data_IF_011010197310
#
_entry.id   IF_011010197310
#
_cell.length_a   1.000
_cell.length_b   1.000
_cell.length_c   1.000
_cell.angle_alpha   90.00
_cell.angle_beta   90.00
_cell.angle_gamma   90.00
#
_symmetry.space_group_name_H-M   'P 1'
#
loop_
_entity.id
_entity.type
_entity.pdbx_description
1 polymer ?
#
# COMPACT_ATOMS: atom_id res chain seq x y z
N UNK A 1 -25.36 -2.70 20.33
CA UNK A 1 -25.89 -3.17 18.94
C UNK A 1 -25.01 -4.25 18.63
N UNK A 2 -24.95 -5.21 18.50
CA UNK A 2 -24.29 -6.59 18.40
C UNK A 2 -23.69 -6.71 17.14
N UNK A 3 -22.48 -7.53 17.71
CA UNK A 3 -20.90 -7.11 16.90
C UNK A 3 -21.49 -8.49 15.51
N UNK A 4 -21.12 -8.17 14.25
CA UNK A 4 -21.37 -9.16 12.89
C UNK A 4 -20.58 -10.28 13.42
N UNK A 5 -20.89 -11.57 13.16
CA UNK A 5 -20.71 -12.92 13.15
C UNK A 5 -19.69 -12.73 11.56
N UNK A 6 -18.29 -12.47 12.01
CA UNK A 6 -17.29 -12.71 11.18
C UNK A 6 -16.77 -14.26 11.30
N UNK A 7 -17.16 -15.22 9.98
CA UNK A 7 -16.38 -16.32 10.36
C UNK A 7 -15.69 -16.57 9.91
N UNK A 8 -14.46 -16.84 10.99
CA UNK A 8 -12.70 -17.09 10.95
C UNK A 8 -12.89 -18.49 9.75
N UNK A 9 -12.34 -19.02 8.95
CA UNK A 9 -12.30 -19.53 7.93
C UNK A 9 -10.69 -20.48 7.87
N UNK A 10 -10.74 -21.22 8.59
CA UNK A 10 -9.01 -21.64 8.79
C UNK A 10 -9.36 -23.22 7.75
N UNK A 11 -8.44 -22.99 6.73
CA UNK A 11 -8.70 -24.49 5.92
C UNK A 11 -8.39 -25.10 6.41
N UNK A 12 -8.84 -25.92 7.49
CA UNK A 12 -8.78 -27.72 7.47
C UNK A 12 -9.56 -28.72 6.93
N UNK A 13 -8.84 -29.32 6.36
CA UNK A 13 -9.44 -30.59 5.53
C UNK A 13 -9.86 -31.71 6.79
N UNK A 14 -10.53 -32.56 6.49
CA UNK A 14 -11.42 -33.75 7.44
C UNK A 14 -10.51 -34.51 8.30
N UNK A 15 -9.06 -34.28 7.89
CA UNK A 15 -8.37 -34.98 8.29
C UNK A 15 -7.13 -34.69 9.22
N UNK A 16 -7.10 -33.40 9.61
CA UNK A 16 -6.96 -32.47 10.13
C UNK A 16 -5.39 -32.22 9.59
N UNK A 17 -5.27 -32.35 8.49
CA UNK A 17 -4.71 -31.86 7.05
C UNK A 17 -4.96 -30.65 6.60
N UNK A 18 -4.05 -29.51 6.50
CA UNK A 18 -4.71 -28.28 6.40
C UNK A 18 -5.37 -28.44 4.58
N UNK A 19 -6.16 -28.07 4.30
CA UNK A 19 -6.32 -28.01 3.10
C UNK A 19 -5.74 -27.26 2.04
N UNK A 20 -4.84 -27.60 0.86
CA UNK A 20 -3.96 -27.02 -0.19
C UNK A 20 -4.90 -26.52 -0.78
N UNK A 21 -4.77 -25.03 -0.27
CA UNK A 21 -5.53 -24.18 -1.77
C UNK A 21 -4.81 -24.65 -2.83
N UNK A 22 -5.71 -24.55 -4.28
CA UNK A 22 -5.11 -24.78 -5.68
C UNK A 22 -4.98 -23.58 -5.91
N UNK A 23 -4.07 -22.91 -5.14
CA UNK A 23 -3.43 -21.30 -5.03
C UNK A 23 -2.01 -21.28 -4.53
N UNK A 24 -1.32 -20.26 -4.30
CA UNK A 24 -0.10 -19.72 -3.90
C UNK A 24 0.17 -18.71 -4.89
N UNK A 25 0.81 -17.71 -3.52
CA UNK A 25 0.66 -16.04 -3.69
C UNK A 25 2.22 -16.03 -4.44
N UNK A 26 2.31 -15.08 -5.24
CA UNK A 26 3.86 -14.36 -5.37
C UNK A 26 3.67 -12.72 -4.59
N UNK A 27 4.55 -12.41 -3.69
CA UNK A 27 4.33 -11.05 -3.07
C UNK A 27 5.90 -10.89 -3.26
N UNK A 28 5.73 -9.49 -3.81
CA UNK A 28 7.41 -9.11 -4.61
C UNK A 28 7.01 -7.84 -3.90
N UNK A 29 8.18 -7.15 -2.81
CA UNK A 29 8.61 -6.39 -2.44
C UNK A 29 9.63 -5.40 -3.24
N UNK A 30 9.53 -4.32 -4.15
CA UNK A 30 10.45 -3.45 -4.37
C UNK A 30 10.82 -2.51 -4.01
N UNK A 31 12.36 -2.45 -3.64
CA UNK A 31 13.14 -1.41 -3.18
C UNK A 31 13.43 -1.03 -3.61
N UNK A 32 13.87 0.63 -3.53
CA UNK A 32 15.06 1.35 -3.77
C UNK A 32 15.99 1.52 -4.33
N UNK A 33 16.49 2.04 -5.42
CA UNK A 33 18.22 1.46 -6.08
C UNK A 33 19.37 1.97 -5.35
N UNK A 34 18.98 2.46 -4.20
CA UNK A 34 20.23 3.40 -3.37
C UNK A 34 21.04 2.39 -2.70
N UNK A 35 21.92 1.23 -3.61
CA UNK A 35 22.83 0.61 -2.64
C UNK A 35 23.92 1.92 -3.16
N UNK A 36 24.22 2.14 -2.09
CA UNK A 36 25.62 3.10 -1.44
C UNK A 36 25.58 3.42 -0.22
N UNK A 37 25.69 2.32 0.75
CA UNK A 37 25.56 2.25 2.03
C UNK A 37 27.20 2.96 2.49
N UNK A 38 28.40 3.46 1.79
CA UNK A 38 29.45 3.52 2.17
C UNK A 38 29.97 5.34 1.37
N UNK A 39 29.09 6.03 1.43
CA UNK A 39 29.81 7.41 1.00
C UNK A 39 29.04 8.23 2.54
N UNK A 40 29.78 9.35 2.95
CA UNK A 40 29.51 9.55 3.81
C UNK A 40 28.55 11.38 3.60
N UNK A 41 27.47 11.71 3.72
CA UNK A 41 27.31 13.19 2.81
C UNK A 41 28.01 14.10 2.67
N UNK A 42 28.50 14.42 1.32
CA UNK A 42 29.78 15.33 1.07
C UNK A 42 28.32 15.88 0.37
N UNK A 43 28.53 17.08 1.01
CA UNK A 43 27.53 18.32 0.40
C UNK A 43 28.33 18.83 -1.36
N UNK A 44 27.67 18.23 -1.84
CA UNK A 44 27.65 18.32 -3.18
C UNK A 44 27.11 17.75 -4.60
N UNK A 45 26.01 18.18 -4.95
CA UNK A 45 25.50 18.21 -6.30
C UNK A 45 23.89 18.52 -6.64
N UNK A 46 23.88 19.98 -6.93
CA UNK A 46 23.04 20.45 -7.53
C UNK A 46 23.18 20.01 -8.94
N UNK A 47 21.87 19.43 -9.35
CA UNK A 47 21.81 18.96 -10.74
C UNK A 47 21.13 17.56 -10.38
N UNK A 48 20.63 16.38 -10.15
CA UNK A 48 19.51 15.46 -11.27
C UNK A 48 18.22 15.70 -9.99
N UNK A 49 17.18 15.97 -10.99
CA UNK A 49 16.23 16.15 -10.11
C UNK A 49 15.22 14.92 -10.96
N UNK A 50 15.80 13.86 -11.20
CA UNK A 50 15.40 12.21 -11.24
C UNK A 50 15.07 11.84 -9.67
N UNK A 51 13.83 11.90 -9.69
CA UNK A 51 13.40 11.20 -7.80
C UNK A 51 13.56 9.50 -8.12
N UNK A 52 14.18 8.71 -6.86
CA UNK A 52 14.23 7.66 -7.45
C UNK A 52 13.12 6.79 -7.37
N UNK A 53 12.05 7.45 -7.17
CA UNK A 53 10.38 7.24 -7.75
C UNK A 53 10.27 6.53 -8.53
N UNK A 54 10.88 7.15 -9.80
CA UNK A 54 10.47 6.41 -11.13
C UNK A 54 11.59 5.36 -11.61
N UNK A 55 12.87 5.21 -11.15
CA UNK A 55 13.27 3.69 -11.19
C UNK A 55 12.59 3.04 -10.28
N UNK A 56 11.93 3.05 -9.49
CA UNK A 56 11.48 1.68 -9.20
C UNK A 56 10.27 1.16 -9.20
N UNK A 57 9.36 2.70 -9.96
CA UNK A 57 8.20 2.32 -10.89
C UNK A 57 8.31 1.97 -11.79
N UNK A 58 9.47 2.42 -13.05
CA UNK A 58 9.97 1.47 -14.32
C UNK A 58 10.22 -0.07 -13.83
N UNK A 59 10.73 -0.57 -12.90
CA UNK A 59 11.42 -1.74 -12.30
C UNK A 59 9.71 -2.47 -12.37
N UNK A 60 9.05 -2.00 -11.19
CA UNK A 60 7.71 -2.53 -11.28
C UNK A 60 6.73 -2.35 -12.40
N UNK A 61 6.95 -1.93 -13.02
CA UNK A 61 6.23 -1.60 -14.28
C UNK A 61 6.77 -2.98 -15.29
N UNK A 62 7.94 -3.16 -15.24
CA UNK A 62 8.58 -3.88 -16.24
C UNK A 62 7.70 -5.76 -15.60
N UNK A 63 8.44 -5.97 -14.47
CA UNK A 63 7.80 -7.20 -13.33
C UNK A 63 6.57 -7.28 -13.55
N UNK A 64 5.72 -6.20 -13.93
CA UNK A 64 4.28 -6.21 -14.17
C UNK A 64 4.10 -7.17 -15.44
N UNK A 65 4.88 -6.46 -16.81
CA UNK A 65 4.53 -7.20 -17.83
C UNK A 65 5.41 -8.54 -18.00
N UNK A 66 6.11 -9.14 -17.29
CA UNK A 66 6.62 -10.42 -16.96
C UNK A 66 5.28 -11.96 -16.05
N UNK A 67 4.56 -10.70 -14.94
CA UNK A 67 4.09 -11.67 -14.24
C UNK A 67 2.65 -11.77 -15.09
N UNK A 68 2.02 -10.46 -15.81
CA UNK A 68 0.91 -11.00 -16.89
C UNK A 68 1.25 -11.94 -17.75
N UNK A 69 2.30 -11.78 -17.95
CA UNK A 69 2.64 -13.18 -19.17
C UNK A 69 2.99 -14.39 -19.25
N UNK A 70 2.92 -14.77 -17.53
CA UNK A 70 3.12 -16.07 -16.91
C UNK A 70 1.64 -17.09 -16.83
N UNK A 71 1.33 -17.94 -17.61
CA UNK A 71 0.28 -18.92 -17.71
C UNK A 71 -0.35 -19.24 -16.83
N UNK A 72 0.16 -19.17 -15.30
CA UNK A 72 -0.37 -19.97 -14.53
C UNK A 72 -0.85 -18.77 -13.68
N UNK A 73 -0.76 -17.44 -13.67
CA UNK A 73 -1.00 -16.15 -13.18
C UNK A 73 -2.88 -15.86 -13.14
N UNK A 74 -3.53 -16.25 -12.58
CA UNK A 74 -5.06 -15.76 -12.75
C UNK A 74 -5.35 -14.44 -12.43
N UNK A 75 -5.05 -13.93 -11.22
CA UNK A 75 -4.88 -12.11 -10.79
C UNK A 75 -4.11 -11.90 -10.53
N UNK A 76 -3.89 -10.31 -10.22
CA UNK A 76 -2.55 -9.50 -9.55
C UNK A 76 -2.88 -8.29 -9.67
N UNK A 77 -2.36 -7.87 -8.46
CA UNK A 77 -2.34 -6.01 -8.41
C UNK A 77 -0.80 -5.60 -8.07
N UNK A 78 -0.78 -4.44 -8.98
CA UNK A 78 0.40 -3.52 -8.17
C UNK A 78 0.23 -2.35 -7.26
N UNK A 79 0.73 -2.49 -6.46
CA UNK A 79 -0.02 -1.87 -4.84
C UNK A 79 1.38 -0.61 -5.02
N UNK A 80 1.07 0.66 -4.34
CA UNK A 80 1.99 1.64 -4.24
C UNK A 80 1.77 2.39 -2.70
N UNK A 81 3.30 2.35 -2.25
CA UNK A 81 3.20 2.91 -0.33
C UNK A 81 2.84 4.19 -0.82
N UNK A 82 2.03 4.37 0.09
CA UNK A 82 1.39 6.05 0.54
C UNK A 82 2.26 6.59 1.98
N UNK A 83 2.76 5.90 2.07
CA UNK A 83 4.27 6.68 3.42
C UNK A 83 5.21 7.66 3.23
N UNK A 84 5.84 8.16 3.93
CA UNK A 84 6.70 9.53 3.01
C UNK A 84 7.91 8.72 2.50
N UNK A 85 8.17 7.73 3.82
CA UNK A 85 9.71 7.42 2.95
C UNK A 85 9.50 5.40 2.82
N UNK A 86 9.13 4.76 2.12
CA UNK A 86 8.87 3.66 1.80
C UNK A 86 10.39 2.32 1.99
N UNK A 87 10.76 2.00 2.71
CA UNK A 87 11.64 0.77 1.91
C UNK A 87 10.78 0.33 0.58
N UNK A 88 9.55 -0.18 0.47
CA UNK A 88 9.55 -0.79 -0.73
C UNK A 88 7.81 0.27 -1.11
N UNK A 89 8.44 1.34 -2.23
CA UNK A 89 7.47 1.89 -2.68
C UNK A 89 6.02 1.10 -3.34
N UNK A 90 6.53 0.04 -3.57
CA UNK A 90 5.65 -0.80 -4.30
C UNK A 90 5.89 -2.33 -4.03
N UNK A 91 4.51 -2.68 -4.21
CA UNK A 91 4.54 -4.56 -3.73
C UNK A 91 3.42 -4.97 -5.18
N UNK A 92 4.10 -5.97 -5.53
CA UNK A 92 3.55 -6.94 -6.73
C UNK A 92 2.87 -7.69 -5.75
N UNK A 93 1.54 -8.27 -5.76
CA UNK A 93 0.17 -8.96 -5.23
C UNK A 93 -0.05 -10.36 -6.39
N UNK A 94 0.60 -11.39 -6.76
CA UNK A 94 -0.15 -12.15 -7.97
C UNK A 94 -0.44 -13.50 -7.47
N UNK A 95 -1.31 -14.10 -7.81
CA UNK A 95 -2.06 -15.41 -7.93
C UNK A 95 -1.99 -16.47 -8.49
N UNK A 96 -1.37 -17.17 -8.56
CA UNK A 96 -0.42 -18.51 -9.37
C UNK A 96 -1.51 -19.95 -8.95
N UNK A 97 -2.10 -20.41 -9.93
CA UNK A 97 -3.02 -21.25 -9.97
C UNK A 97 -2.64 -22.58 -10.51
N UNK A 98 -2.67 -23.62 -9.69
CA UNK A 98 -2.42 -25.09 -10.34
C UNK A 98 -2.61 -26.09 -9.38
N UNK A 99 -2.88 -27.49 -9.73
CA UNK A 99 -3.33 -28.48 -8.60
C UNK A 99 -2.17 -28.88 -7.85
N UNK A 100 -0.97 -28.56 -8.31
CA UNK A 100 0.63 -29.38 -7.65
C UNK A 100 0.87 -28.12 -7.60
N UNK A 101 1.08 -28.44 -5.93
CA UNK A 101 1.45 -27.27 -5.26
C UNK A 101 3.73 -27.02 -5.56
N UNK A 102 4.00 -27.76 -5.51
CA UNK A 102 5.28 -28.15 -6.22
C UNK A 102 5.63 -26.86 -7.43
N UNK A 103 4.33 -27.59 -8.53
CA UNK A 103 4.77 -26.53 -9.96
C UNK A 103 4.40 -25.04 -9.44
N UNK A 104 3.45 -24.85 -8.72
CA UNK A 104 3.03 -23.22 -8.38
C UNK A 104 4.46 -22.83 -7.87
N UNK A 105 5.24 -23.38 -6.47
CA UNK A 105 6.12 -22.60 -6.28
C UNK A 105 7.46 -22.73 -7.15
N UNK A 106 7.87 -23.68 -7.86
CA UNK A 106 8.94 -23.60 -8.78
C UNK A 106 8.43 -22.52 -9.90
N UNK A 107 7.20 -22.29 -10.63
CA UNK A 107 6.49 -21.50 -11.63
C UNK A 107 7.36 -19.82 -10.65
N UNK A 108 6.63 -20.27 -9.68
CA UNK A 108 6.59 -18.66 -9.21
C UNK A 108 8.38 -18.54 -8.94
N UNK A 109 8.98 -19.41 -8.49
CA UNK A 109 10.38 -18.84 -8.22
C UNK A 109 11.57 -18.55 -10.04
N UNK A 110 10.62 -19.44 -10.79
CA UNK A 110 10.96 -19.31 -11.94
C UNK A 110 10.63 -17.89 -12.63
N UNK A 111 9.47 -17.00 -12.13
CA UNK A 111 9.26 -15.91 -12.63
C UNK A 111 10.14 -15.32 -11.55
N UNK A 112 10.22 -15.15 -10.52
CA UNK A 112 11.21 -14.14 -9.81
C UNK A 112 12.08 -14.16 -10.43
N UNK A 113 12.94 -15.37 -10.77
CA UNK A 113 14.71 -15.03 -11.65
C UNK A 113 14.62 -14.19 -12.23
N UNK A 114 13.08 -14.28 -13.68
CA UNK A 114 13.27 -13.30 -14.51
C UNK A 114 13.36 -12.11 -14.14
N UNK A 115 12.81 -11.84 -13.04
CA UNK A 115 12.50 -10.19 -12.47
C UNK A 115 13.92 -10.01 -11.98
N UNK A 116 14.34 -9.10 -12.26
CA UNK A 116 16.30 -8.94 -11.86
C UNK A 116 15.89 -8.61 -10.40
N UNK A 117 16.66 -9.08 -9.81
CA UNK A 117 16.83 -8.73 -8.10
C UNK A 117 18.10 -7.84 -7.26
N UNK A 118 18.41 -6.98 -8.69
CA UNK A 118 19.38 -6.34 -8.22
C UNK A 118 19.15 -4.72 -7.42
N UNK A 119 17.74 -4.96 -7.43
CA UNK A 119 16.91 -3.68 -6.41
C UNK A 119 17.09 -4.19 -4.94
N UNK A 120 17.03 -3.70 -3.91
CA UNK A 120 16.43 -4.29 -2.42
C UNK A 120 15.62 -4.75 -2.45
N UNK A 121 15.10 -5.31 -3.73
CA UNK A 121 13.63 -5.68 -3.90
C UNK A 121 13.78 -7.48 -2.62
N UNK A 122 12.82 -7.87 -2.32
CA UNK A 122 12.36 -9.05 -1.71
C UNK A 122 11.17 -10.06 -2.14
N UNK A 123 11.27 -11.08 -2.60
CA UNK A 123 10.13 -11.99 -3.41
C UNK A 123 10.30 -13.07 -2.72
N UNK A 124 8.93 -13.62 -2.51
CA UNK A 124 8.92 -15.04 -2.30
C UNK A 124 7.53 -15.61 -2.98
N UNK A 125 7.47 -16.84 -2.82
CA UNK A 125 6.07 -17.68 -3.05
C UNK A 125 5.73 -17.76 -1.46
N UNK A 126 4.55 -17.71 -1.42
CA UNK A 126 3.79 -17.89 0.19
C UNK A 126 2.44 -18.21 0.21
N UNK A 127 1.80 -19.19 0.73
CA UNK A 127 0.36 -20.53 1.63
C UNK A 127 -0.39 -19.05 2.00
N UNK A 128 -1.52 -19.21 2.01
CA UNK A 128 -2.28 -18.21 2.74
C UNK A 128 -2.27 -19.63 3.80
N UNK A 129 -2.50 -18.94 5.08
CA UNK A 129 -2.52 -20.04 6.23
C UNK A 129 -4.16 -19.67 7.20
N UNK A 130 -4.55 -18.57 7.17
CA UNK A 130 -5.66 -17.89 7.21
C UNK A 130 -6.05 -16.88 6.79
N UNK A 131 -7.30 -16.90 6.98
CA UNK A 131 -8.27 -15.38 6.23
C UNK A 131 -9.70 -15.00 6.87
N UNK A 132 -9.84 -14.43 6.81
CA UNK A 132 -10.68 -13.78 7.47
C UNK A 132 -11.87 -13.02 6.88
N UNK A 133 -12.69 -13.42 5.99
CA UNK A 133 -13.92 -12.48 5.42
C UNK A 133 -15.06 -12.02 6.57
N UNK A 134 -15.14 -10.46 6.12
CA UNK A 134 -16.03 -9.74 6.59
C UNK A 134 -17.34 -9.93 5.80
N UNK A 135 -18.26 -10.09 6.27
CA UNK A 135 -19.41 -10.01 5.64
C UNK A 135 -20.43 -9.42 5.09
N UNK A 136 -19.66 -7.72 4.80
CA UNK A 136 -19.79 -6.73 4.00
C UNK A 136 -20.23 -6.95 2.53
N UNK A 137 -21.01 -7.94 2.28
CA UNK A 137 -21.86 -8.23 0.71
C UNK A 137 -20.92 -8.80 -0.24
N UNK A 138 -20.83 -10.07 -0.50
CA UNK A 138 -21.16 -10.98 -1.14
C UNK A 138 -20.77 -10.34 -2.56
N UNK A 139 -19.60 -9.21 -2.84
CA UNK A 139 -18.91 -8.35 -3.94
C UNK A 139 -18.06 -8.73 -4.44
N UNK A 140 -17.98 -9.66 -5.05
CA UNK A 140 -16.54 -9.75 -6.25
C UNK A 140 -15.17 -10.44 -5.29
N UNK A 141 -15.13 -11.93 -5.40
CA UNK A 141 -13.58 -12.15 -5.09
C UNK A 141 -12.15 -11.71 -5.72
N UNK A 142 -12.47 -11.28 -6.76
CA UNK A 142 -12.15 -10.10 -7.47
C UNK A 142 -10.77 -8.98 -6.88
N UNK A 143 -9.54 -8.59 -6.69
CA UNK A 143 -8.97 -7.81 -6.46
C UNK A 143 -9.47 -6.55 -6.58
N UNK A 144 -9.52 -5.67 -5.39
CA UNK A 144 -10.09 -4.25 -5.65
C UNK A 144 -9.47 -3.64 -6.88
N UNK A 145 -10.43 -2.70 -7.30
CA UNK A 145 -9.95 -2.11 -9.00
C UNK A 145 -9.59 -0.61 -8.45
N UNK A 146 -10.84 0.09 -7.41
CA UNK A 146 -11.27 1.03 -7.19
C UNK A 146 -9.91 1.96 -6.38
N UNK A 147 -9.75 3.27 -6.96
CA UNK A 147 -8.71 4.26 -6.85
C UNK A 147 -8.42 4.65 -4.81
N UNK A 148 -9.70 4.48 -4.19
CA UNK A 148 -10.16 4.48 -2.76
C UNK A 148 -9.51 2.81 -1.73
N UNK A 149 -9.32 2.00 -2.56
CA UNK A 149 -9.04 0.83 -1.94
C UNK A 149 -6.97 0.48 -1.85
N UNK A 150 -7.35 -0.35 -1.10
CA UNK A 150 -5.95 -0.29 -0.40
C UNK A 150 -6.00 -1.49 0.72
N UNK A 151 -4.55 -1.52 1.11
CA UNK A 151 -3.87 -2.43 2.12
C UNK A 151 -3.48 -2.12 2.96
N UNK A 152 -3.87 -2.22 4.21
CA UNK A 152 -2.33 -2.36 5.09
C UNK A 152 -1.85 -3.33 5.59
N UNK A 153 -0.24 -3.50 4.97
CA UNK A 153 0.33 -4.61 4.98
C UNK A 153 1.54 -4.48 6.01
N UNK A 154 1.61 -5.86 6.29
CA UNK A 154 2.34 -6.24 7.78
C UNK A 154 3.68 -7.33 7.41
N UNK A 155 4.57 -7.23 7.03
CA UNK A 155 5.79 -8.10 6.95
C UNK A 155 6.81 -8.48 7.90
N UNK A 156 7.27 -9.99 8.56
CA UNK A 156 7.98 -10.33 9.72
C UNK A 156 8.88 -11.20 9.25
N UNK A 157 10.04 -10.57 9.68
CA UNK A 157 11.38 -11.82 9.96
C UNK A 157 11.21 -12.54 10.93
N UNK A 158 11.27 -13.92 10.83
CA UNK A 158 11.59 -14.56 12.18
C UNK A 158 13.30 -14.81 12.28
N UNK A 159 13.81 -14.78 13.25
CA UNK A 159 14.81 -15.64 13.74
C UNK A 159 15.01 -16.99 13.73
N UNK A 160 15.30 -17.87 13.20
CA UNK A 160 15.27 -18.83 12.82
C UNK A 160 15.00 -19.82 14.42
N UNK A 161 13.75 -20.11 14.47
CA UNK A 161 13.59 -21.54 14.92
C UNK A 161 11.87 -21.90 14.82
N UNK A 162 12.45 -23.07 14.28
CA UNK A 162 11.12 -23.90 13.56
C UNK A 162 9.96 -24.21 14.40
N UNK A 163 10.74 -24.49 15.69
CA UNK A 163 9.94 -25.56 16.91
C UNK A 163 8.88 -24.40 17.23
N UNK A 164 9.06 -23.23 16.60
CA UNK A 164 7.93 -22.22 17.46
C UNK A 164 6.87 -21.64 16.51
N UNK A 165 6.64 -21.98 15.31
CA UNK A 165 6.09 -21.65 14.27
C UNK A 165 4.37 -21.82 14.59
N UNK A 166 4.54 -23.36 14.91
CA UNK A 166 2.77 -23.72 15.11
C UNK A 166 2.32 -22.83 15.95
N UNK A 167 3.36 -23.07 16.92
CA UNK A 167 2.53 -21.98 18.40
C UNK A 167 2.51 -20.73 18.21
N UNK A 168 2.96 -19.96 17.15
CA UNK A 168 3.17 -18.82 16.62
C UNK A 168 1.70 -18.53 15.78
N UNK A 169 1.27 -19.90 15.05
CA UNK A 169 0.46 -19.33 13.98
C UNK A 169 -0.97 -19.68 14.88
N UNK A 170 -1.02 -20.30 15.75
CA UNK A 170 -2.26 -20.42 16.43
C UNK A 170 -2.77 -18.91 17.25
N UNK A 171 -1.68 -18.22 17.42
CA UNK A 171 -2.00 -16.85 17.99
C UNK A 171 -2.20 -16.00 16.97
N UNK A 172 -1.92 -16.15 15.82
CA UNK A 172 -2.13 -14.94 15.09
C UNK A 172 -2.53 -13.45 14.79
N UNK A 173 -3.60 -13.72 15.21
CA UNK A 173 -4.04 -12.04 15.42
C UNK A 173 -3.93 -11.04 16.20
N UNK A 174 -3.13 -11.70 17.48
CA UNK A 174 -2.90 -11.24 18.18
C UNK A 174 -0.73 -10.74 18.05
N UNK A 175 -0.19 -11.51 17.96
CA UNK A 175 0.91 -10.68 16.95
C UNK A 175 1.01 -9.98 15.98
N UNK A 176 0.43 -10.67 15.03
CA UNK A 176 0.53 -9.74 13.42
C UNK A 176 -0.38 -8.37 13.74
N UNK A 177 -0.67 -7.65 14.82
CA UNK A 177 -1.75 -6.49 14.59
C UNK A 177 -3.43 -6.96 14.00
N UNK A 178 -3.39 -7.95 13.47
CA UNK A 178 -4.99 -8.39 12.99
C UNK A 178 -5.75 -8.28 13.94
N UNK A 179 -5.93 -8.15 15.24
CA UNK A 179 -6.93 -8.14 16.02
C UNK A 179 -6.71 -6.49 16.14
N UNK A 180 -6.08 -6.11 16.50
CA UNK A 180 -6.15 -4.29 16.46
C UNK A 180 -6.88 -3.43 15.00
N UNK A 181 -6.07 -4.24 14.03
CA UNK A 181 -7.01 -3.78 12.72
C UNK A 181 -8.22 -4.22 12.62
N UNK A 182 -8.77 -5.27 13.44
CA UNK A 182 -10.11 -5.86 13.38
C UNK A 182 -11.49 -5.29 14.08
N UNK A 183 -10.74 -4.98 15.06
CA UNK A 183 -11.57 -4.04 15.92
C UNK A 183 -11.70 -2.88 16.12
N UNK A 184 -10.48 -2.12 15.62
CA UNK A 184 -10.52 -0.68 15.53
C UNK A 184 -10.36 0.22 14.14
N UNK A 185 -10.75 -0.65 13.03
CA UNK A 185 -10.82 -0.41 11.97
C UNK A 185 -12.13 0.46 11.63
N UNK A 186 -12.41 1.94 11.27
CA UNK A 186 -13.36 2.67 10.81
C UNK A 186 -14.41 1.87 9.78
N UNK A 187 -15.88 1.76 10.24
CA UNK A 187 -16.73 1.37 9.37
C UNK A 187 -16.67 1.91 7.57
N UNK A 188 -16.32 3.08 7.97
CA UNK A 188 -15.80 3.70 6.55
C UNK A 188 -14.78 3.49 5.77
N UNK A 189 -14.30 2.80 6.14
CA UNK A 189 -12.89 2.19 5.18
C UNK A 189 -12.77 0.97 4.82
N UNK A 190 -14.23 0.25 5.33
CA UNK A 190 -14.86 -1.05 4.77
C UNK A 190 -14.27 -2.38 4.24
N UNK A 191 -13.65 -2.61 5.66
CA UNK A 191 -12.58 -4.02 5.64
C UNK A 191 -13.05 -5.05 4.91
N UNK A 192 -12.64 -5.57 3.67
CA UNK A 192 -13.04 -6.63 3.49
C UNK A 192 -12.56 -8.17 3.83
N UNK A 193 -11.39 -8.13 4.06
CA UNK A 193 -10.66 -9.47 4.62
C UNK A 193 -8.96 -9.00 5.35
N UNK A 194 -8.82 -9.56 6.18
CA UNK A 194 -7.49 -9.98 6.62
C UNK A 194 -7.00 -11.39 5.99
N UNK A 195 -5.93 -11.75 5.72
CA UNK A 195 -5.36 -12.74 5.59
C UNK A 195 -3.69 -13.18 5.72
N UNK A 196 -3.62 -14.23 6.26
CA UNK A 196 -2.05 -14.39 6.70
C UNK A 196 -1.51 -15.57 5.80
N UNK A 197 -0.25 -15.10 5.13
CA UNK A 197 0.67 -16.32 4.11
C UNK A 197 1.91 -16.24 5.04
N UNK A 198 2.00 -17.54 4.37
CA UNK A 198 3.86 -18.20 5.22
C UNK A 198 4.03 -18.11 4.19
N UNK A 199 5.59 -17.87 3.86
CA UNK A 199 6.66 -17.95 2.88
C UNK A 199 7.20 -19.82 3.07
N UNK A 200 6.95 -19.89 1.55
CA UNK A 200 7.03 -21.29 1.46
C UNK A 200 8.63 -21.54 0.98
N UNK A 201 9.48 -21.64 1.79
CA UNK A 201 10.74 -22.13 1.68
C UNK A 201 11.24 -23.50 1.15
N UNK A 202 11.26 -23.73 -0.10
CA UNK A 202 11.85 -24.62 -1.02
C UNK A 202 13.23 -25.00 -1.61
N UNK A 203 14.19 -23.93 -0.86
CA UNK A 203 15.49 -23.97 -1.13
C UNK A 203 16.67 -23.75 0.25
N UNK A 204 17.37 -24.36 0.46
CA UNK A 204 18.69 -24.09 1.49
C UNK A 204 19.24 -22.78 0.61
N UNK A 205 18.90 -21.63 1.07
CA UNK A 205 19.56 -20.13 0.87
C UNK A 205 19.09 -19.05 1.80
N UNK A 206 19.82 -17.94 1.90
CA UNK A 206 19.10 -17.36 2.70
C UNK A 206 18.41 -16.44 1.96
N UNK A 207 17.01 -16.60 1.86
CA UNK A 207 15.81 -15.98 1.54
C UNK A 207 15.65 -14.74 2.03
N UNK A 208 15.60 -13.42 0.89
CA UNK A 208 15.60 -12.24 1.35
C UNK A 208 13.97 -11.98 1.76
N UNK A 209 13.52 -12.46 1.55
CA UNK A 209 11.91 -12.90 1.79
C UNK A 209 11.26 -12.78 3.47
N UNK A 210 10.06 -12.21 3.66
CA UNK A 210 9.52 -12.08 4.64
C UNK A 210 8.59 -13.63 5.38
N UNK A 211 8.86 -14.30 6.58
CA UNK A 211 8.63 -15.59 6.71
C UNK A 211 7.39 -15.54 6.87
N UNK A 212 6.32 -14.05 7.10
CA UNK A 212 5.18 -13.97 7.21
C UNK A 212 4.52 -12.61 6.59
N UNK A 213 3.82 -12.59 5.98
CA UNK A 213 2.79 -11.29 5.69
C UNK A 213 1.77 -11.19 6.08
N UNK A 214 0.98 -10.00 6.58
CA UNK A 214 -0.73 -10.22 6.73
C UNK A 214 -1.02 -9.05 5.63
N UNK A 215 -1.92 -9.01 5.19
CA UNK A 215 -2.43 -8.68 4.04
C UNK A 215 -4.13 -8.40 4.49
N UNK A 216 -4.37 -6.42 4.73
CA UNK A 216 -5.40 -6.54 5.33
C UNK A 216 -5.58 -5.55 3.94
N UNK A 217 -7.09 -6.13 3.32
CA UNK A 217 -7.98 -5.61 1.97
C UNK A 217 -8.87 -4.71 2.42
N UNK A 218 -9.02 -3.56 1.94
CA UNK A 218 -9.72 -2.58 2.26
C UNK A 218 -10.86 -2.38 1.17
N UNK A 219 -11.88 -1.64 0.67
CA UNK A 219 -12.67 -0.73 -0.46
C UNK A 219 -12.22 0.28 -0.65
N UNK A 220 -12.12 1.32 1.10
CA UNK A 220 -12.06 2.92 0.79
C UNK A 220 -11.19 3.57 2.36
N UNK A 221 -9.74 2.70 1.99
CA UNK A 221 -8.93 3.16 3.47
C UNK A 221 -8.48 4.21 2.52
N UNK A 222 -7.91 4.46 1.24
CA UNK A 222 -7.30 5.37 0.82
C UNK A 222 -8.32 6.81 0.14
N UNK A 223 -9.28 6.89 0.72
CA UNK A 223 -10.42 8.26 0.42
C UNK A 223 -9.84 9.11 1.10
N UNK A 224 -9.26 10.46 0.85
CA UNK A 224 -9.28 11.23 1.29
C UNK A 224 -9.37 11.83 2.99
N UNK A 225 -10.99 11.33 3.27
CA UNK A 225 -11.20 11.82 4.60
C UNK A 225 -10.98 10.13 5.77
N UNK A 226 -10.75 8.78 5.34
CA UNK A 226 -9.76 8.00 5.84
C UNK A 226 -8.27 7.94 5.57
N UNK A 227 -7.67 8.65 5.04
CA UNK A 227 -6.37 8.59 4.90
C UNK A 227 -5.38 8.34 5.71
N UNK A 228 -5.55 10.11 7.11
CA UNK A 228 -5.34 10.49 7.89
C UNK A 228 -5.18 9.60 8.94
N UNK A 229 -6.44 8.99 9.37
CA UNK A 229 -6.37 7.81 10.72
C UNK A 229 -5.55 6.56 10.19
N UNK A 230 -6.21 6.30 8.92
CA UNK A 230 -5.42 4.92 8.17
C UNK A 230 -3.72 4.98 8.40
N UNK A 231 -3.18 6.15 8.02
CA UNK A 231 -1.56 6.29 8.78
C UNK A 231 -1.42 6.65 10.14
N UNK A 232 -1.78 7.14 11.06
CA UNK A 232 -2.24 6.93 12.19
C UNK A 232 -2.27 5.26 13.07
N UNK A 233 -3.58 4.60 12.28
CA UNK A 233 -3.11 3.49 12.68
C UNK A 233 -1.85 2.46 12.35
N UNK A 234 -1.70 2.86 10.94
CA UNK A 234 -0.14 2.22 10.94
C UNK A 234 0.86 2.62 11.66
N UNK A 235 1.18 3.78 12.00
CA UNK A 235 2.27 4.02 13.47
C UNK A 235 2.16 3.35 14.05
N UNK A 236 0.56 3.45 14.93
CA UNK A 236 0.41 2.82 16.49
C UNK A 236 0.51 0.80 16.36
N UNK A 237 0.49 0.71 15.06
CA UNK A 237 0.69 -0.76 14.46
C UNK A 237 2.59 -0.58 14.98
N UNK A 238 3.20 0.40 14.17
CA UNK A 238 4.98 0.03 14.52
C UNK A 238 5.17 0.49 15.81
N UNK A 239 4.52 1.25 16.71
CA UNK A 239 4.97 1.38 18.23
C UNK A 239 4.52 -0.20 19.21
N UNK A 240 3.81 -0.91 17.98
CA UNK A 240 3.78 -2.12 19.13
C UNK A 240 4.15 -2.94 18.39
N UNK A 241 5.48 -2.98 17.53
CA UNK A 241 6.16 -3.53 17.43
C UNK A 241 5.37 -5.22 16.38
N UNK A 242 4.62 -4.61 15.42
CA UNK A 242 3.70 -5.17 14.81
C UNK A 242 4.94 -5.51 13.43
N UNK A 243 6.12 -6.07 13.77
CA UNK A 243 6.65 -6.09 12.12
C UNK A 243 7.12 -4.94 11.19
N UNK A 244 7.40 -5.06 10.08
CA UNK A 244 7.39 -3.57 9.31
C UNK A 244 5.91 -3.38 8.44
N UNK A 245 5.57 -2.51 9.20
CA UNK A 245 4.13 -2.00 8.41
C UNK A 245 4.11 -0.68 8.00
N UNK A 246 3.05 -0.94 6.78
CA UNK A 246 2.90 0.22 5.29
C UNK A 246 1.04 0.17 4.86
N UNK A 247 1.62 1.24 4.57
CA UNK A 247 -0.39 1.38 4.01
C UNK A 247 0.04 1.53 2.30
N UNK A 248 -0.91 0.45 1.44
CA UNK A 248 -0.66 0.68 0.29
C UNK A 248 -1.96 1.06 -0.32
N UNK A 249 -2.21 1.44 -1.76
CA UNK A 249 -3.01 1.92 -2.54
C UNK A 249 -2.91 0.74 -3.71
N UNK A 250 -4.00 0.50 -4.29
CA UNK A 250 -3.99 0.30 -5.29
C UNK A 250 -3.77 0.93 -6.56
N UNK A 251 -2.80 0.68 -7.43
CA UNK A 251 -1.79 1.22 -8.60
C UNK A 251 -2.55 0.39 -9.62
N UNK A 252 -2.27 -0.60 -10.24
CA UNK A 252 -2.64 -1.37 -11.39
C UNK A 252 -3.08 -2.41 -11.24
N UNK A 253 -4.63 -3.14 -11.76
CA UNK A 253 -4.69 -4.47 -11.73
C UNK A 253 -4.09 -4.95 -13.26
N UNK A 254 -3.61 -6.43 -13.33
CA UNK A 254 -3.18 -6.62 -14.39
C UNK A 254 -3.77 -8.26 -14.49
N UNK A 255 -5.28 -8.70 -14.27
CA UNK A 255 -6.32 -9.36 -14.33
C UNK A 255 -6.05 -10.10 -16.00
N UNK A 256 -6.13 -11.06 -15.82
CA UNK A 256 -5.60 -11.79 -17.48
C UNK A 256 -7.09 -12.31 -17.77
N UNK A 257 -7.71 -11.25 -18.06
CA UNK A 257 -8.92 -11.22 -19.05
C UNK A 257 -8.67 -12.08 -20.26
N UNK A 258 -9.19 -13.48 -20.33
CA UNK A 258 -8.62 -14.23 -21.88
C UNK A 258 -9.90 -13.60 -22.28
N UNK A 259 -10.02 -12.50 -23.35
CA UNK A 259 -10.52 -12.25 -24.58
C UNK A 259 -10.28 -10.79 -24.74
N UNK A 260 -9.95 -11.14 -26.51
CA UNK A 260 -9.80 -10.03 -27.27
C UNK A 260 -8.32 -9.06 -26.81
N UNK A 261 -7.98 -8.77 -28.25
CA UNK A 261 -7.52 -7.03 -28.30
C UNK A 261 -8.35 -5.96 -28.65
N UNK A 262 -8.54 -5.49 -27.75
CA UNK A 262 -9.84 -4.55 -27.94
C UNK A 262 -10.14 -3.49 -26.76
N UNK A 263 -9.35 -3.43 -25.54
CA UNK A 263 -9.65 -2.02 -24.46
C UNK A 263 -8.55 -1.68 -24.39
N UNK A 264 -7.16 -1.57 -24.92
CA UNK A 264 -6.36 -0.50 -23.92
C UNK A 264 -6.95 1.02 -23.68
N UNK A 265 -6.88 1.35 -22.32
CA UNK A 265 -7.46 2.44 -22.56
C UNK A 265 -5.63 3.02 -21.81
N UNK A 266 -4.98 3.41 -23.38
CA UNK A 266 -3.53 4.07 -22.85
C UNK A 266 -4.02 5.86 -23.55
N UNK A 267 -4.91 6.45 -23.15
CA UNK A 267 -4.70 7.92 -23.33
C UNK A 267 -5.34 8.23 -22.19
N UNK A 268 -4.26 9.52 -21.54
CA UNK A 268 -4.38 10.36 -20.57
C UNK A 268 -3.06 10.70 -20.46
N UNK A 269 -1.93 10.57 -20.41
CA UNK A 269 -0.96 11.77 -20.08
C UNK A 269 0.15 11.72 -21.84
N UNK A 270 -0.69 12.65 -22.50
CA UNK A 270 -0.12 13.56 -23.19
C UNK A 270 -0.26 15.14 -22.52
N UNK A 271 1.13 16.01 -22.08
CA UNK A 271 1.02 16.97 -21.90
C UNK A 271 1.32 17.77 -23.44
N UNK A 272 0.05 18.24 -23.66
CA UNK A 272 -0.22 19.34 -24.97
C UNK A 272 0.98 20.52 -24.44
N UNK A 273 2.25 20.11 -25.16
CA UNK A 273 2.98 21.73 -25.76
C UNK A 273 2.07 21.78 -26.77
N UNK A 274 1.35 22.86 -26.95
CA UNK A 274 1.12 23.66 -27.76
C UNK A 274 2.31 24.92 -28.76
N UNK A 275 2.60 24.44 -29.97
CA UNK A 275 3.25 25.04 -30.68
C UNK A 275 2.78 26.52 -31.28
N UNK A 276 3.71 27.24 -30.58
CA UNK A 276 3.76 28.63 -31.51
C UNK A 276 4.04 28.92 -32.46
N UNK A 277 2.65 28.88 -33.54
CA UNK A 277 2.89 29.31 -35.19
C UNK A 277 2.70 30.39 -35.07
N UNK A 278 4.02 30.98 -35.76
CA UNK A 278 4.53 32.77 -36.30
C UNK A 278 3.35 32.91 -37.59
N UNK A 279 2.89 34.38 -36.87
CA UNK A 279 2.42 35.43 -38.25
C UNK A 279 2.64 35.06 -39.99
N UNK A 280 1.17 35.51 -39.84
CA UNK A 280 0.73 36.23 -41.12
C UNK A 280 0.11 37.34 -40.93
N UNK A 281 0.79 38.27 -41.35
CA UNK A 281 0.23 39.75 -41.59
C UNK A 281 -0.09 40.09 -42.75
N UNK A 282 -1.90 40.51 -43.23
CA UNK A 282 -1.68 41.77 -44.76
C UNK A 282 -3.26 42.18 -44.65
N UNK A 283 -3.17 43.43 -44.97
CA UNK A 283 -4.19 44.47 -44.28
C UNK A 283 -4.83 44.72 -45.60
N UNK A 284 -6.16 45.68 -45.45
CA UNK A 284 -6.51 46.54 -46.38
C UNK A 284 -8.07 46.38 -46.47
N UNK A 285 -9.15 47.31 -46.00
CA UNK A 285 -10.16 47.86 -45.91
C UNK A 285 -11.63 47.82 -46.74
N UNK A 286 -12.44 48.00 -46.95
CA UNK A 286 -13.71 49.24 -46.35
C UNK A 286 -14.48 49.76 -46.43
N UNK A 287 -15.20 50.18 -45.57
CA UNK A 287 -16.72 50.68 -45.57
C UNK A 287 -18.22 50.37 -46.03
N UNK A 288 -19.44 50.20 -45.06
CA UNK A 288 -20.67 50.90 -44.95
C UNK A 288 -21.45 50.79 -43.86
N UNK A 289 -21.91 51.55 -43.58
CA UNK A 289 -22.52 51.74 -42.35
C UNK A 289 -24.10 51.52 -42.51
N UNK A 290 -24.70 51.45 -41.15
CA UNK A 290 -25.80 52.09 -40.34
C UNK A 290 -27.10 51.11 -39.74
N UNK A 291 -27.18 51.71 -38.63
CA UNK A 291 -28.22 51.62 -37.69
C UNK A 291 -28.62 50.90 -36.67
N UNK A 292 -28.23 51.47 -35.16
CA UNK A 292 -29.14 51.22 -33.84
C UNK A 292 -29.71 50.33 -32.91
N UNK A 293 -29.13 50.02 -31.98
CA UNK A 293 -29.67 51.04 -30.93
C UNK A 293 -29.03 50.45 -29.77
N UNK A 294 -29.01 52.12 -28.31
CA UNK A 294 -29.07 51.58 -26.89
C UNK A 294 -29.13 50.57 -26.52
N UNK A 295 -28.28 49.67 -25.35
CA UNK A 295 -28.54 49.94 -23.79
C UNK A 295 -27.56 49.46 -23.18
N UNK A 296 -26.76 51.14 -21.85
CA UNK A 296 -25.94 51.04 -20.96
C UNK A 296 -26.69 50.19 -19.56
N UNK A 297 -26.29 49.37 -19.04
CA UNK A 297 -25.19 49.74 -18.21
C UNK A 297 -24.82 48.71 -17.17
N UNK A 298 -23.89 48.42 -15.81
CA UNK A 298 -22.50 48.10 -15.94
C UNK A 298 -21.88 46.79 -14.96
N UNK A 299 -20.57 47.13 -14.93
CA UNK A 299 -19.64 46.38 -14.96
C UNK A 299 -19.18 46.14 -13.01
N UNK A 300 -18.88 45.05 -12.59
CA UNK A 300 -19.15 44.07 -10.84
C UNK A 300 -18.01 45.17 -10.42
N UNK A 301 -18.78 45.76 -9.12
CA UNK A 301 -17.84 45.93 -8.20
C UNK A 301 -17.52 45.01 -7.21
N UNK A 302 -16.07 45.14 -7.32
CA UNK A 302 -15.54 44.58 -5.85
C UNK A 302 -15.21 45.14 -4.95
N UNK A 303 -15.49 44.52 -3.70
CA UNK A 303 -16.06 45.16 -1.99
C UNK A 303 -14.89 43.99 -1.79
N UNK A 304 -13.61 44.22 -1.05
CA UNK A 304 -13.28 43.72 0.26
C UNK A 304 -13.63 44.27 1.85
N UNK A 305 -13.47 42.76 2.01
CA UNK A 305 -13.29 43.70 3.60
C UNK A 305 -12.26 42.22 4.73
N UNK A 306 -11.08 42.97 5.01
CA UNK A 306 -10.67 42.71 5.86
C UNK A 306 -11.03 43.11 7.10
N UNK A 307 -10.79 41.78 7.83
CA UNK A 307 -10.82 41.95 9.73
C UNK A 307 -10.33 40.42 9.92
N UNK A 308 -9.33 40.36 10.12
CA UNK A 308 -8.82 41.04 11.55
C UNK A 308 -9.04 40.41 12.77
N UNK A 309 -8.78 39.30 13.14
CA UNK A 309 -8.55 38.66 14.51
C UNK A 309 -7.13 38.53 15.22
N UNK A 310 -7.35 39.62 16.18
CA UNK A 310 -6.22 39.84 17.02
C UNK A 310 -6.17 39.11 18.50
N UNK A 311 -4.59 38.68 18.60
CA UNK A 311 -4.10 37.70 19.75
C UNK A 311 -4.32 38.60 20.86
N UNK A 312 -4.91 37.89 21.96
CA UNK A 312 -4.79 38.33 23.44
C UNK A 312 -4.23 36.90 24.69
N UNK A 313 -2.96 37.25 24.40
CA UNK A 313 -2.64 36.15 25.88
C UNK A 313 -2.90 37.18 27.34
N UNK A 314 -3.41 36.79 28.29
CA UNK A 314 -3.33 37.24 29.44
C UNK A 314 -3.15 35.86 30.33
N UNK A 315 -2.15 36.03 30.72
CA UNK A 315 -1.46 35.35 32.12
C UNK A 315 -2.29 36.07 33.61
N UNK A 316 -2.31 35.20 34.74
CA UNK A 316 -2.37 35.73 35.60
C UNK A 316 -3.00 33.54 36.42
N UNK A 317 -1.08 33.00 36.91
CA UNK A 317 -0.31 33.52 37.61
C UNK A 317 -1.55 33.12 39.30
N UNK A 318 -1.74 32.21 39.75
CA UNK A 318 -1.80 31.33 40.80
C UNK A 318 -1.77 29.65 40.82
N UNK A 319 -1.29 28.68 41.48
CA UNK A 319 -0.23 28.56 42.34
C UNK A 319 -0.62 27.03 43.11
N UNK A 320 0.17 26.43 43.09
CA UNK A 320 0.13 25.61 44.05
C UNK A 320 1.47 24.31 43.48
N UNK A 321 2.76 24.60 43.85
CA UNK A 321 3.75 23.51 44.39
C UNK A 321 3.17 22.46 45.10
N UNK A 322 3.51 20.71 44.82
CA UNK A 322 3.83 19.78 45.26
C UNK A 322 4.84 18.88 44.86
N UNK A 323 5.82 19.33 45.92
CA UNK A 323 7.55 18.64 45.81
C UNK A 323 7.50 17.27 46.07
N UNK A 324 8.26 15.90 45.81
CA UNK A 324 8.95 15.62 46.17
C UNK A 324 8.27 13.94 47.02
N UNK A 325 8.31 12.77 47.27
CA UNK A 325 9.31 12.15 47.46
C UNK A 325 9.59 10.78 46.73
N UNK A 326 10.78 10.85 47.05
CA UNK A 326 11.50 9.73 46.88
C UNK A 326 11.60 8.45 47.37
N UNK A 327 11.49 7.34 47.48
CA UNK A 327 11.42 5.98 47.91
C UNK A 327 12.67 4.90 47.47
N UNK A 328 13.40 5.05 47.76
CA UNK A 328 14.87 3.89 47.41
C UNK A 328 14.51 3.20 48.85
N UNK A 329 15.30 1.95 48.70
CA UNK A 329 15.42 0.85 50.30
C UNK A 329 14.62 -0.35 49.81
N UNK A 330 14.75 -2.03 49.55
CA UNK A 330 16.32 -2.27 50.17
C UNK A 330 16.06 -3.93 49.66
N UNK A 331 16.94 -4.24 49.35
CA UNK A 331 17.30 -6.03 49.73
C UNK A 331 16.80 -6.38 50.80
N UNK A 332 15.95 -7.38 50.50
CA UNK A 332 16.61 -8.45 51.20
C UNK A 332 16.12 -10.06 50.47
N UNK A 333 16.97 -11.16 51.16
CA UNK A 333 16.95 -12.64 50.64
C UNK A 333 15.70 -13.33 51.08
N UNK A 334 15.75 -14.48 50.82
CA UNK A 334 15.48 -15.97 51.05
C UNK A 334 14.09 -16.30 51.03
N UNK A 335 13.62 -17.26 50.57
CA UNK A 335 13.81 -18.94 50.60
C UNK A 335 13.49 -19.44 49.34
#
# INVERSE_FOLDING_TARGET
MDQNEASVSTLMNENGKKAMSDESILLGFIGNSSDSLDVAPCCSSLGSEFTPEDESLDKALADCHTLRAHPMVTEGVLLRCIDANPLFPYLHYAIFKHKDHEIRIDSINDAVYKMDTKFNSQFGAYDEIYAIHTTSLMVDNHMPSHRHAGYIVISFKLLEDESQHSALENSWLGWTGAREIYKHSPRTWNLRRLALYRYCSNRRGSSRAFAYVLMCEFASICHPSNRLQALDMCERLRVRNCGYVSLYQVQWNYNIVSSNPGCSSLDSVKRERNPLLRGHSQEVDTTTAIYSTRRNHPGPLLRGRSLGYRYQEEMDQSGLLASYQHHSLTDDQTF
#
